data_IF_924887356043
#
_entry.id   IF_924887356043
#
_cell.length_a   1.000
_cell.length_b   1.000
_cell.length_c   1.000
_cell.angle_alpha   90.00
_cell.angle_beta   90.00
_cell.angle_gamma   90.00
#
_symmetry.space_group_name_H-M   'P 1'
#
loop_
_entity.id
_entity.type
_entity.pdbx_description
1 polymer ?
#
# COMPACT_ATOMS: atom_id res chain seq x y z
N UNK A 1 -39.74 19.39 -38.48
CA UNK A 1 -39.07 18.18 -38.86
C UNK A 1 -40.26 17.36 -39.66
N UNK A 2 -39.72 17.11 -40.93
CA UNK A 2 -40.24 16.18 -42.14
C UNK A 2 -40.86 14.56 -41.42
N UNK A 3 -41.89 14.41 -42.16
CA UNK A 3 -42.52 13.30 -41.80
C UNK A 3 -42.10 12.38 -42.18
N UNK A 4 -40.84 12.67 -43.34
CA UNK A 4 -40.54 11.77 -44.33
C UNK A 4 -38.91 11.05 -43.47
N UNK A 5 -38.62 11.08 -42.63
CA UNK A 5 -37.50 10.96 -41.98
C UNK A 5 -37.66 9.45 -41.40
N UNK A 6 -38.82 8.96 -40.64
CA UNK A 6 -38.53 7.46 -40.27
C UNK A 6 -39.51 6.86 -41.81
N UNK A 7 -37.83 6.38 -42.28
CA UNK A 7 -37.76 5.42 -43.24
C UNK A 7 -37.72 3.84 -42.26
N UNK A 8 -39.59 3.57 -41.93
CA UNK A 8 -39.47 2.36 -41.05
C UNK A 8 -40.22 1.50 -42.88
N UNK A 9 -39.61 0.57 -43.41
CA UNK A 9 -39.70 -0.02 -44.30
C UNK A 9 -41.13 -0.89 -43.62
N UNK A 10 -41.90 -1.57 -44.75
CA UNK A 10 -43.23 -1.99 -44.15
C UNK A 10 -43.04 -3.55 -43.70
N UNK A 11 -43.87 -3.46 -42.98
CA UNK A 11 -43.84 -4.71 -41.85
C UNK A 11 -43.22 -6.44 -42.85
N UNK A 12 -44.07 -6.36 -43.97
CA UNK A 12 -43.91 -7.50 -45.07
C UNK A 12 -42.35 -7.62 -45.61
N UNK A 13 -41.85 -6.46 -45.66
CA UNK A 13 -40.49 -6.15 -46.55
C UNK A 13 -39.46 -6.48 -45.16
N UNK A 14 -40.14 -6.06 -44.16
CA UNK A 14 -38.95 -6.33 -42.98
C UNK A 14 -38.67 -8.04 -42.64
N UNK A 15 -39.59 -8.59 -42.71
CA UNK A 15 -39.57 -10.28 -42.15
C UNK A 15 -38.72 -10.54 -43.05
N UNK A 16 -38.53 -10.18 -44.31
CA UNK A 16 -37.69 -11.23 -45.44
C UNK A 16 -36.47 -10.90 -45.20
N UNK A 17 -36.22 -9.32 -44.69
CA UNK A 17 -34.47 -8.96 -44.05
C UNK A 17 -34.20 -8.82 -42.78
N UNK A 18 -35.03 -9.94 -41.95
CA UNK A 18 -35.18 -10.10 -40.41
C UNK A 18 -35.45 -11.57 -40.06
N UNK A 19 -34.84 -12.72 -40.77
CA UNK A 19 -35.01 -14.00 -40.62
C UNK A 19 -33.80 -14.57 -40.67
N UNK A 20 -34.09 -15.43 -39.42
CA UNK A 20 -32.74 -16.77 -39.42
C UNK A 20 -33.63 -17.96 -40.18
N UNK A 21 -32.28 -18.53 -40.77
CA UNK A 21 -32.55 -20.31 -41.47
C UNK A 21 -33.16 -20.91 -40.43
N UNK A 22 -33.60 -21.66 -41.00
CA UNK A 22 -34.29 -22.86 -40.44
C UNK A 22 -33.41 -23.76 -39.68
N UNK A 23 -33.86 -23.96 -38.13
CA UNK A 23 -33.03 -24.58 -37.49
C UNK A 23 -31.72 -24.11 -36.64
N UNK A 24 -31.89 -22.33 -37.26
CA UNK A 24 -30.21 -21.65 -36.96
C UNK A 24 -30.19 -21.60 -35.29
N UNK A 25 -31.15 -21.56 -34.58
CA UNK A 25 -31.63 -21.69 -33.01
C UNK A 25 -31.17 -22.97 -32.28
N UNK A 26 -31.79 -24.16 -33.18
CA UNK A 26 -31.32 -25.61 -32.69
C UNK A 26 -30.04 -25.87 -32.55
N UNK A 27 -28.96 -25.71 -33.98
CA UNK A 27 -27.67 -26.24 -34.19
C UNK A 27 -26.94 -24.69 -33.26
N UNK A 28 -27.15 -23.79 -32.87
CA UNK A 28 -26.37 -22.58 -32.62
C UNK A 28 -25.71 -22.77 -31.21
N UNK A 29 -26.12 -23.99 -30.63
CA UNK A 29 -25.46 -24.36 -29.10
C UNK A 29 -24.14 -25.19 -29.52
N UNK A 30 -24.09 -26.60 -30.62
CA UNK A 30 -23.21 -27.12 -31.37
C UNK A 30 -22.11 -26.14 -31.99
N UNK A 31 -22.74 -25.39 -33.16
CA UNK A 31 -22.03 -24.36 -33.81
C UNK A 31 -21.06 -23.26 -32.48
N UNK A 32 -21.76 -22.81 -31.31
CA UNK A 32 -20.59 -22.16 -30.44
C UNK A 32 -19.92 -23.65 -29.87
N UNK A 33 -20.09 -24.50 -29.87
CA UNK A 33 -18.71 -25.56 -28.82
C UNK A 33 -18.16 -25.77 -29.90
N UNK A 34 -18.33 -26.53 -31.17
CA UNK A 34 -17.38 -26.43 -32.65
C UNK A 34 -16.37 -25.49 -33.10
N UNK A 35 -17.07 -24.00 -32.59
CA UNK A 35 -16.01 -22.64 -32.95
C UNK A 35 -15.20 -22.51 -31.18
N UNK A 36 -15.54 -22.92 -30.12
CA UNK A 36 -14.67 -22.92 -29.17
C UNK A 36 -13.59 -23.36 -29.50
N UNK A 37 -12.11 -22.81 -29.73
CA UNK A 37 -11.11 -23.53 -29.55
C UNK A 37 -10.61 -24.63 -28.98
N UNK A 38 -10.77 -26.10 -29.11
CA UNK A 38 -10.40 -27.31 -28.47
C UNK A 38 -9.13 -26.45 -27.38
N UNK A 39 -9.09 -26.04 -26.57
CA UNK A 39 -8.14 -25.23 -25.67
C UNK A 39 -6.73 -26.22 -26.06
N UNK A 40 -5.31 -25.89 -26.86
CA UNK A 40 -4.59 -27.21 -26.57
C UNK A 40 -4.47 -27.20 -25.18
N UNK A 41 -4.88 -27.98 -24.71
CA UNK A 41 -4.80 -28.63 -23.52
C UNK A 41 -4.95 -27.61 -22.09
N UNK A 42 -5.80 -26.88 -22.00
CA UNK A 42 -6.32 -27.06 -20.66
C UNK A 42 -6.06 -28.41 -20.36
N UNK A 43 -5.41 -29.71 -20.20
CA UNK A 43 -4.96 -30.83 -19.37
C UNK A 43 -5.37 -30.10 -18.14
N UNK A 44 -6.64 -30.49 -17.75
CA UNK A 44 -7.00 -30.67 -16.35
C UNK A 44 -6.26 -31.86 -16.06
N UNK A 45 -5.19 -31.38 -15.72
CA UNK A 45 -3.79 -32.30 -14.52
C UNK A 45 -5.01 -32.20 -13.29
N UNK A 46 -5.84 -33.07 -13.72
CA UNK A 46 -6.44 -33.69 -12.11
C UNK A 46 -5.15 -34.11 -11.27
N UNK A 47 -3.99 -34.29 -11.69
CA UNK A 47 -3.11 -35.24 -10.73
C UNK A 47 -1.60 -34.40 -10.63
N UNK A 48 -1.73 -32.98 -10.84
CA UNK A 48 -0.54 -32.02 -10.21
C UNK A 48 -1.24 -30.56 -9.67
N UNK A 49 -1.12 -30.69 -8.26
CA UNK A 49 -1.10 -29.10 -7.55
C UNK A 49 0.02 -28.26 -8.29
N UNK A 50 -0.47 -27.24 -8.84
CA UNK A 50 0.57 -26.23 -9.15
C UNK A 50 1.54 -26.37 -8.06
N UNK A 51 2.62 -26.78 -7.89
CA UNK A 51 3.18 -26.76 -6.25
C UNK A 51 3.65 -25.32 -6.54
N UNK A 52 3.23 -24.51 -5.62
CA UNK A 52 3.52 -23.24 -5.47
C UNK A 52 5.10 -23.21 -4.54
N UNK A 53 5.73 -23.29 -5.45
CA UNK A 53 7.38 -23.55 -5.12
C UNK A 53 7.61 -23.05 -3.82
N UNK A 54 7.63 -23.43 -2.41
CA UNK A 54 8.22 -22.70 -1.83
C UNK A 54 9.39 -21.63 -2.07
N UNK A 55 10.07 -21.88 -2.79
CA UNK A 55 11.04 -20.52 -3.05
C UNK A 55 10.07 -19.24 -3.66
N UNK A 56 8.74 -19.45 -3.93
CA UNK A 56 8.53 -18.08 -3.87
C UNK A 56 8.04 -16.99 -3.26
N UNK A 57 7.49 -17.79 -1.95
CA UNK A 57 7.52 -17.61 -0.48
C UNK A 57 8.55 -17.04 -0.28
N UNK A 58 10.24 -17.98 -0.12
CA UNK A 58 11.34 -17.60 0.44
C UNK A 58 11.85 -16.33 -0.13
N UNK A 59 11.70 -15.90 -1.54
CA UNK A 59 12.69 -14.69 -1.79
C UNK A 59 12.20 -13.32 -1.18
N UNK A 60 11.21 -13.11 -0.58
CA UNK A 60 11.12 -12.02 0.13
C UNK A 60 11.32 -12.34 1.03
N UNK A 61 11.41 -13.53 1.92
CA UNK A 61 11.84 -13.32 3.76
C UNK A 61 13.44 -13.65 3.65
N UNK A 62 13.69 -14.27 2.07
CA UNK A 62 15.51 -14.17 1.73
C UNK A 62 15.85 -12.40 1.87
N UNK A 63 15.34 -11.49 1.68
CA UNK A 63 15.59 -9.90 1.38
C UNK A 63 15.57 -9.08 2.79
N UNK A 64 14.61 -9.88 3.68
CA UNK A 64 14.53 -9.20 4.85
C UNK A 64 15.29 -9.67 5.69
N UNK A 65 15.97 -11.45 5.57
CA UNK A 65 16.92 -11.95 6.50
C UNK A 65 18.05 -11.05 5.84
N UNK A 66 18.43 -10.51 4.92
CA UNK A 66 19.46 -9.59 4.32
C UNK A 66 20.15 -8.58 5.15
N UNK A 67 18.47 -8.03 5.15
CA UNK A 67 18.39 -6.73 5.39
C UNK A 67 18.83 -6.56 7.05
N UNK A 68 18.42 -7.56 7.85
CA UNK A 68 18.56 -7.84 8.90
C UNK A 68 19.70 -8.53 9.73
N UNK A 69 20.72 -8.96 8.73
CA UNK A 69 21.59 -9.49 8.99
C UNK A 69 22.68 -8.08 8.49
N UNK A 70 22.47 -7.14 7.72
CA UNK A 70 23.20 -5.99 7.26
C UNK A 70 22.92 -4.90 8.49
N UNK A 71 21.86 -4.94 8.81
CA UNK A 71 21.63 -3.85 10.15
C UNK A 71 22.73 -4.15 11.27
N UNK A 72 22.21 -5.44 11.57
CA UNK A 72 22.98 -5.93 12.67
C UNK A 72 24.35 -6.23 12.59
N UNK A 73 25.23 -6.18 11.50
CA UNK A 73 26.20 -6.05 11.03
C UNK A 73 27.12 -4.71 11.27
N UNK A 74 26.38 -3.75 10.69
CA UNK A 74 26.42 -2.65 11.05
C UNK A 74 26.48 -1.94 12.15
N UNK A 75 25.71 -2.32 13.44
CA UNK A 75 25.68 -2.08 14.63
C UNK A 75 27.02 -2.90 15.23
N UNK A 76 27.26 -3.65 14.99
CA UNK A 76 28.29 -4.48 15.68
C UNK A 76 29.68 -3.70 15.09
N UNK A 77 29.60 -3.52 14.08
CA UNK A 77 31.19 -2.61 13.62
C UNK A 77 31.09 -1.43 13.99
N UNK A 78 29.72 -1.04 13.73
CA UNK A 78 29.86 0.32 15.13
C UNK A 78 30.30 0.49 16.50
N UNK A 79 29.73 -0.62 17.36
CA UNK A 79 29.86 -0.58 18.44
C UNK A 79 31.25 -1.39 18.50
N UNK A 80 32.21 -1.96 17.24
CA UNK A 80 33.55 -2.08 17.58
C UNK A 80 34.43 -0.74 17.37
N UNK A 81 33.87 0.12 16.23
CA UNK A 81 34.57 0.96 16.51
C UNK A 81 34.50 2.09 17.65
N UNK A 82 33.30 2.35 18.02
CA UNK A 82 33.06 3.00 19.15
C UNK A 82 34.03 2.54 20.29
N UNK A 83 34.09 1.17 20.64
CA UNK A 83 34.57 0.38 21.69
C UNK A 83 36.18 0.66 21.30
N UNK A 84 36.48 1.32 20.45
CA UNK A 84 38.25 1.48 19.90
C UNK A 84 38.19 2.81 20.44
N UNK A 85 37.49 3.82 20.36
CA UNK A 85 37.25 5.14 20.47
C UNK A 85 37.10 5.92 21.73
N UNK A 86 36.64 4.69 22.40
CA UNK A 86 36.03 4.65 24.00
C UNK A 86 37.72 5.17 24.53
N UNK A 87 38.80 5.21 24.17
CA UNK A 87 40.05 4.89 25.28
C UNK A 87 40.99 6.52 24.93
N UNK A 88 40.38 7.32 24.41
CA UNK A 88 40.37 8.63 24.99
C UNK A 88 39.29 9.74 24.67
N UNK A 89 38.73 10.56 26.07
CA UNK A 89 38.47 11.67 26.00
C UNK A 89 37.98 12.17 27.31
N UNK A 90 38.65 11.99 28.35
CA UNK A 90 38.40 13.23 29.38
C UNK A 90 38.23 14.55 28.52
N UNK A 91 37.73 15.49 28.85
CA UNK A 91 36.81 16.66 28.46
C UNK A 91 37.19 17.11 27.32
N UNK A 92 36.33 16.99 26.24
CA UNK A 92 35.83 18.12 25.02
C UNK A 92 34.40 18.19 25.09
N UNK A 93 33.65 19.38 25.48
CA UNK A 93 32.44 20.54 24.75
C UNK A 93 31.78 19.51 23.78
N UNK A 94 30.65 19.41 24.69
CA UNK A 94 29.22 19.71 24.19
C UNK A 94 28.90 20.24 22.81
N UNK A 95 29.37 18.83 22.06
CA UNK A 95 28.42 18.68 21.12
C UNK A 95 27.11 17.75 21.37
N UNK A 96 25.57 18.21 21.16
CA UNK A 96 24.83 17.92 21.73
C UNK A 96 24.22 16.68 20.72
N UNK A 97 24.34 15.97 20.87
CA UNK A 97 24.14 14.24 20.81
C UNK A 97 23.10 14.25 21.01
N UNK A 98 22.15 14.57 19.43
CA UNK A 98 20.45 13.61 19.60
C UNK A 98 20.65 12.52 19.92
N UNK A 99 20.40 12.07 21.34
CA UNK A 99 19.68 10.67 21.59
C UNK A 99 20.16 10.96 23.37
N UNK A 100 18.63 10.67 23.58
CA UNK A 100 18.17 11.02 25.06
C UNK A 100 17.91 12.14 25.98
N UNK A 101 16.46 12.64 25.35
CA UNK A 101 15.56 12.83 26.16
C UNK A 101 14.40 12.51 25.17
N UNK A 102 13.17 11.41 26.00
CA UNK A 102 11.74 11.96 25.05
C UNK A 102 11.35 12.98 26.39
N UNK A 103 11.64 14.32 25.78
CA UNK A 103 11.43 15.70 26.31
C UNK A 103 10.01 15.43 26.22
N UNK A 104 9.38 15.17 27.31
CA UNK A 104 8.27 14.81 27.40
C UNK A 104 6.94 15.82 27.29
N UNK A 105 6.98 15.81 26.12
CA UNK A 105 6.01 17.33 25.18
C UNK A 105 4.81 17.65 26.39
N UNK A 106 3.97 16.73 27.31
CA UNK A 106 3.37 17.15 28.39
C UNK A 106 3.87 18.07 29.41
N UNK A 107 4.82 17.69 29.94
CA UNK A 107 6.20 18.31 30.59
C UNK A 107 6.65 19.96 30.25
N UNK A 108 6.73 19.67 28.98
CA UNK A 108 7.24 20.97 28.08
C UNK A 108 5.63 21.98 28.19
N UNK A 109 4.77 21.39 27.97
CA UNK A 109 3.43 22.05 27.79
C UNK A 109 3.00 22.08 28.87
N UNK A 110 3.15 21.82 30.03
CA UNK A 110 2.98 21.99 31.36
C UNK A 110 3.93 23.23 32.03
N UNK A 111 5.01 23.55 31.38
CA UNK A 111 5.81 24.34 32.15
C UNK A 111 5.62 25.68 31.38
N UNK A 112 5.17 25.87 29.94
CA UNK A 112 4.63 27.17 29.18
C UNK A 112 3.35 27.33 29.50
N UNK A 113 2.12 26.47 30.18
CA UNK A 113 1.20 26.72 31.16
C UNK A 113 1.39 27.57 31.91
N UNK A 114 2.23 27.16 32.83
CA UNK A 114 2.64 27.66 34.63
C UNK A 114 3.11 28.83 34.16
N UNK A 115 3.99 29.12 33.33
CA UNK A 115 4.66 30.35 32.98
C UNK A 115 3.60 31.73 33.38
N UNK A 116 2.95 31.43 31.92
CA UNK A 116 1.84 32.09 31.34
C UNK A 116 0.73 32.33 32.40
N UNK A 117 0.51 31.44 33.45
CA UNK A 117 -0.41 31.49 34.20
C UNK A 117 0.29 32.67 35.56
N UNK A 118 1.81 32.43 36.01
CA UNK A 118 2.27 33.62 36.97
C UNK A 118 2.09 34.51 36.72
N UNK A 119 2.67 35.03 35.33
CA UNK A 119 2.46 36.45 34.25
C UNK A 119 0.98 36.59 34.99
N UNK A 120 0.41 36.07 34.58
CA UNK A 120 -1.29 36.42 34.82
C UNK A 120 -1.70 36.96 36.45
N UNK A 121 -1.41 36.27 37.34
CA UNK A 121 -1.17 36.06 38.52
C UNK A 121 -0.28 37.76 39.61
N UNK A 122 0.84 37.48 38.70
CA UNK A 122 1.27 38.71 39.00
C UNK A 122 0.99 39.98 38.27
N UNK A 123 0.36 39.89 37.34
CA UNK A 123 -0.42 41.19 37.12
C UNK A 123 -1.91 41.72 37.75
N UNK A 124 -2.78 40.43 38.09
CA UNK A 124 -3.28 40.85 39.25
C UNK A 124 -3.24 41.11 40.63
N UNK A 125 -1.78 40.78 40.98
CA UNK A 125 -1.59 40.89 42.54
C UNK A 125 -1.20 42.51 42.29
N UNK A 126 -0.85 42.74 41.34
CA UNK A 126 0.16 44.48 41.04
C UNK A 126 -0.85 45.23 41.04
N UNK A 127 -2.15 44.96 40.28
CA UNK A 127 -3.64 45.39 40.08
C UNK A 127 -4.22 46.22 41.46
N UNK A 128 -3.99 44.54 42.75
CA UNK A 128 -4.66 45.05 43.95
C UNK A 128 -4.17 45.44 44.98
N UNK A 129 -2.97 46.42 44.56
CA UNK A 129 -1.98 46.94 45.36
C UNK A 129 -2.22 48.46 45.19
N UNK A 130 -2.90 48.87 44.54
CA UNK A 130 -3.07 50.29 44.00
C UNK A 130 -4.36 51.06 44.99
#
# INVERSE_FOLDING_TARGET
>A
MNEKDLRIKDSKESIKHYSVPENYFDDLVDNIMNTLPEEPGMVHTEDAPVKISLFMRLKPVLYMAAAFIFTLGAFQLLKWQSNRLSVHEDNRVVLRAGAESSVNLDSLYMEYFYDQCSELISEELNLSDL
#
